data_IF_747661421367
#
_entry.id   IF_747661421367
#
_cell.length_a   1.000
_cell.length_b   1.000
_cell.length_c   1.000
_cell.angle_alpha   90.00
_cell.angle_beta   90.00
_cell.angle_gamma   90.00
#
_symmetry.space_group_name_H-M   'P 1'
#
loop_
_entity.id
_entity.type
_entity.pdbx_description
1 polymer ?
#
# COMPACT_ATOMS: atom_id res chain seq x y z
N UNK A 1 4.01 -10.04 -11.05
CA UNK A 1 4.76 -10.78 -9.65
C UNK A 1 3.81 -11.23 -8.97
N UNK A 2 4.19 -12.43 -8.29
CA UNK A 2 3.91 -13.46 -7.82
C UNK A 2 3.50 -12.36 -6.28
N UNK A 3 2.52 -12.80 -5.64
CA UNK A 3 2.00 -12.31 -3.97
C UNK A 3 3.07 -12.94 -3.13
N UNK A 4 3.98 -13.84 -3.40
CA UNK A 4 5.15 -13.94 -1.89
C UNK A 4 5.99 -12.92 -2.84
N UNK A 5 6.23 -13.32 -4.12
CA UNK A 5 7.36 -12.16 -4.54
C UNK A 5 7.44 -10.76 -3.63
N UNK A 6 6.11 -10.27 -3.91
CA UNK A 6 5.86 -9.31 -2.82
C UNK A 6 6.20 -8.88 -1.76
N UNK A 7 5.85 -9.97 -1.02
CA UNK A 7 5.35 -10.29 0.45
C UNK A 7 7.63 -10.08 1.04
N UNK A 8 7.93 -10.92 0.19
CA UNK A 8 9.69 -10.96 0.09
C UNK A 8 10.03 -9.49 -0.62
N UNK A 9 9.89 -8.84 -1.05
CA UNK A 9 10.53 -7.22 -1.28
C UNK A 9 10.08 -6.32 -0.40
N UNK A 10 8.62 -6.65 0.56
CA UNK A 10 8.32 -5.77 1.40
C UNK A 10 9.00 -5.75 2.47
N UNK A 11 9.17 -7.26 3.03
CA UNK A 11 10.04 -7.42 4.06
C UNK A 11 11.35 -7.36 4.09
N UNK A 12 12.11 -7.45 2.87
CA UNK A 12 13.04 -6.66 2.79
C UNK A 12 13.65 -5.28 2.79
N UNK A 13 12.42 -4.72 2.49
CA UNK A 13 12.68 -3.65 2.98
C UNK A 13 12.26 -2.73 4.71
N UNK A 14 11.69 -3.43 5.14
CA UNK A 14 11.65 -3.52 6.57
C UNK A 14 12.35 -4.44 7.11
N UNK A 15 13.34 -4.89 7.10
CA UNK A 15 14.18 -5.00 8.01
C UNK A 15 15.07 -3.55 8.58
N UNK A 16 15.50 -3.10 6.75
CA UNK A 16 16.00 -1.60 7.09
C UNK A 16 15.41 -0.36 7.66
N UNK A 17 13.64 -0.83 7.75
CA UNK A 17 12.94 0.13 7.99
C UNK A 17 11.87 -0.33 8.74
N UNK A 18 12.49 -1.20 9.85
CA UNK A 18 11.34 -1.63 10.76
C UNK A 18 9.52 -1.06 11.01
N UNK A 19 9.78 0.56 11.22
CA UNK A 19 8.43 1.13 11.41
C UNK A 19 7.84 1.94 10.01
N UNK A 20 8.04 1.37 8.94
CA UNK A 20 7.94 1.97 7.54
C UNK A 20 6.25 1.80 7.58
N UNK A 21 5.54 2.43 7.02
CA UNK A 21 4.51 2.09 6.16
C UNK A 21 4.60 1.47 5.52
N UNK A 22 3.33 0.40 5.19
CA UNK A 22 3.49 -0.78 4.13
C UNK A 22 1.99 -0.22 3.47
N UNK A 23 2.21 -0.12 2.34
CA UNK A 23 0.56 0.27 1.50
C UNK A 23 0.31 -0.31 0.55
N UNK A 24 -0.99 -0.90 0.61
CA UNK A 24 -1.18 -2.08 -0.43
C UNK A 24 -2.10 -0.97 -1.59
N UNK A 25 -1.83 -0.99 -2.75
CA UNK A 25 -2.38 -0.16 -3.68
C UNK A 25 -3.65 -0.83 -4.17
N UNK A 26 -5.00 -1.00 -4.35
CA UNK A 26 -5.61 -1.35 -4.38
C UNK A 26 -5.67 -2.72 -4.13
N UNK A 27 -5.99 -3.18 -2.40
CA UNK A 27 -6.20 -4.39 -2.31
C UNK A 27 -7.13 -4.69 -2.51
N UNK A 28 -8.37 -4.88 -2.48
CA UNK A 28 -9.49 -5.63 -2.96
C UNK A 28 -9.34 -6.63 -1.63
N UNK A 29 -9.30 -7.69 -1.29
CA UNK A 29 -9.26 -8.72 -0.57
C UNK A 29 -7.93 -9.60 -0.10
N UNK A 30 -6.85 -9.12 -0.68
CA UNK A 30 -5.44 -9.35 -0.38
C UNK A 30 -5.59 -8.89 0.84
N UNK A 31 -4.48 -10.25 1.69
CA UNK A 31 -3.90 -9.46 3.56
C UNK A 31 -2.38 -9.66 2.90
N UNK A 32 -1.72 -9.30 1.94
CA UNK A 32 -0.49 -9.22 1.78
C UNK A 32 0.44 -8.59 2.78
N UNK A 33 -0.09 -7.10 2.99
CA UNK A 33 0.15 -6.34 4.11
C UNK A 33 0.40 -6.83 5.82
N UNK A 34 -0.94 -7.36 5.46
CA UNK A 34 -1.24 -8.36 7.13
C UNK A 34 -0.24 -9.31 7.44
N UNK A 35 0.48 -10.49 6.25
CA UNK A 35 1.17 -10.93 6.32
C UNK A 35 2.66 -10.88 6.39
N UNK A 36 2.85 -9.64 6.06
CA UNK A 36 4.28 -8.93 6.47
C UNK A 36 4.58 -7.97 7.83
N UNK A 37 3.20 -8.23 8.49
CA UNK A 37 3.31 -7.27 9.56
C UNK A 37 4.87 -7.65 10.33
N UNK A 38 5.37 -7.19 11.18
CA UNK A 38 6.55 -7.43 11.74
C UNK A 38 6.52 -6.72 13.27
N UNK A 39 5.48 -6.38 14.14
CA UNK A 39 4.68 -5.95 15.05
C UNK A 39 5.36 -4.52 15.56
N UNK A 40 5.63 -3.87 14.14
CA UNK A 40 5.90 -2.63 14.69
C UNK A 40 6.03 -1.49 13.09
N UNK A 41 5.63 -2.10 11.81
CA UNK A 41 5.12 -1.47 11.22
C UNK A 41 3.91 -0.93 11.21
N UNK A 42 3.29 0.09 9.61
CA UNK A 42 1.90 0.71 9.91
C UNK A 42 1.41 -0.01 8.27
N UNK A 43 0.06 -0.49 8.48
CA UNK A 43 -0.02 -1.10 7.49
C UNK A 43 -1.63 -0.16 6.76
N UNK A 44 -1.18 -0.09 5.48
CA UNK A 44 -2.57 0.57 4.43
C UNK A 44 -3.20 -0.24 3.59
N UNK A 45 -4.16 -0.14 3.74
CA UNK A 45 -5.06 -0.77 2.58
C UNK A 45 -5.80 0.01 1.76
N UNK A 46 -5.66 0.54 0.71
CA UNK A 46 -6.25 1.67 -0.50
C UNK A 46 -7.29 0.69 -1.34
N UNK A 47 -8.04 1.01 -1.60
CA UNK A 47 -9.20 1.25 -2.59
C UNK A 47 -10.36 1.83 -2.23
N UNK A 48 -11.47 1.65 -3.42
CA UNK A 48 -12.44 2.23 -3.33
C UNK A 48 -13.41 1.90 -2.19
N UNK A 49 -14.34 2.89 -1.95
CA UNK A 49 -15.36 2.97 -0.72
C UNK A 49 -16.14 1.45 -1.02
N UNK A 50 -16.68 1.35 -1.88
CA UNK A 50 -17.54 0.40 -1.77
C UNK A 50 -16.35 -1.67 -1.33
N UNK A 51 -15.25 -1.54 -1.67
CA UNK A 51 -14.59 -2.18 -1.98
C UNK A 51 -13.88 -2.72 -0.37
N UNK A 52 -13.62 -1.12 0.14
CA UNK A 52 -13.39 -0.96 1.50
C UNK A 52 -13.96 -1.69 2.48
N UNK A 53 -15.55 -1.44 2.19
CA UNK A 53 -16.40 -1.72 3.27
C UNK A 53 -16.69 -3.18 3.11
N UNK A 54 -16.45 -3.84 1.66
CA UNK A 54 -16.66 -5.28 2.07
C UNK A 54 -15.56 -5.51 2.68
N UNK A 55 -14.22 -5.06 2.47
CA UNK A 55 -12.84 -5.78 3.30
C UNK A 55 -13.38 -5.68 4.96
N UNK A 56 -13.85 -4.75 5.21
CA UNK A 56 -13.52 -4.66 6.56
C UNK A 56 -14.97 -5.25 7.37
N UNK A 57 -16.32 -5.93 6.57
CA UNK A 57 -16.59 -7.11 7.06
C UNK A 57 -16.13 -8.67 6.57
N UNK A 58 -15.37 -8.49 5.99
CA UNK A 58 -14.85 -9.92 5.81
C UNK A 58 -13.39 -9.61 6.41
N UNK A 59 -12.41 -8.83 6.17
CA UNK A 59 -11.14 -8.64 6.88
C UNK A 59 -10.67 -7.37 7.81
N UNK A 60 -11.37 -7.18 9.30
CA UNK A 60 -11.20 -6.32 9.83
C UNK A 60 -9.79 -5.88 10.08
N UNK A 61 -9.26 -4.43 10.13
CA UNK A 61 -7.98 -4.12 10.40
C UNK A 61 -8.08 -3.98 11.50
N UNK A 62 -6.54 -4.74 12.06
CA UNK A 62 -5.88 -4.66 13.44
C UNK A 62 -5.44 -3.39 13.91
N UNK A 63 -4.72 -3.69 14.65
CA UNK A 63 -4.24 -2.31 15.67
C UNK A 63 -3.37 -1.20 14.96
N UNK A 64 -2.18 -1.69 13.98
CA UNK A 64 -1.34 -1.25 13.22
C UNK A 64 -1.85 -1.10 11.74
N UNK A 65 -3.16 -1.65 11.44
CA UNK A 65 -3.68 -1.33 10.04
C UNK A 65 -4.97 -0.53 9.76
N UNK A 66 -4.88 0.38 8.96
CA UNK A 66 -6.31 1.21 8.33
C UNK A 66 -6.32 0.97 7.12
N UNK A 67 -7.87 0.71 6.74
CA UNK A 67 -8.33 0.63 5.76
C UNK A 67 -8.93 1.75 5.43
N UNK A 68 -8.12 2.37 4.01
CA UNK A 68 -8.23 3.50 3.53
C UNK A 68 -9.27 3.45 2.28
N UNK A 69 -10.45 4.43 2.29
CA UNK A 69 -11.27 4.30 1.32
C UNK A 69 -10.82 5.34 0.55
N UNK A 70 -10.52 5.24 -0.97
CA UNK A 70 -9.89 6.25 -1.62
C UNK A 70 -10.12 5.98 -3.58
N UNK A 71 -9.62 6.75 -4.15
CA UNK A 71 -9.68 6.91 -5.46
C UNK A 71 -7.80 7.11 -5.31
N UNK A 72 -7.12 5.59 -6.01
CA UNK A 72 -5.53 6.23 -6.33
C UNK A 72 -5.17 7.36 -7.34
N UNK A 73 -5.91 7.49 -8.11
CA UNK A 73 -5.52 8.65 -9.08
C UNK A 73 -5.25 10.23 -8.20
N UNK A 74 -6.54 10.02 -7.24
CA UNK A 74 -6.52 11.67 -6.33
C UNK A 74 -5.41 11.49 -5.23
N UNK A 75 -4.35 12.49 -5.21
CA UNK A 75 -3.35 12.77 -4.40
C UNK A 75 -3.56 13.04 -3.08
N UNK A 76 -5.27 13.03 -2.85
CA UNK A 76 -5.34 13.34 -1.08
C UNK A 76 -4.84 12.07 -0.68
N UNK A 77 -5.14 11.19 -0.90
CA UNK A 77 -4.47 10.23 0.08
C UNK A 77 -3.40 9.99 0.48
N UNK A 78 -2.30 10.73 -0.06
CA UNK A 78 -0.82 10.86 0.43
C UNK A 78 -0.98 11.08 1.97
N UNK A 79 -1.52 12.41 2.00
CA UNK A 79 -2.09 12.90 3.40
C UNK A 79 -2.03 11.72 4.27
N UNK A 80 -2.60 10.52 3.99
CA UNK A 80 -3.35 10.03 4.97
C UNK A 80 -1.74 8.89 5.98
N UNK A 81 -1.02 8.52 4.70
CA UNK A 81 0.17 7.86 4.92
C UNK A 81 1.05 8.53 5.95
N UNK A 82 1.51 7.81 7.85
CA UNK A 82 2.57 8.47 8.57
C UNK A 82 3.81 7.70 6.99
N UNK A 83 4.71 8.32 7.27
CA UNK A 83 5.56 7.70 6.10
C UNK A 83 6.95 8.19 6.98
N UNK A 84 6.84 8.37 8.39
CA UNK A 84 7.57 9.14 9.41
C UNK A 84 9.01 8.09 9.09
N UNK A 85 9.10 6.88 9.19
CA UNK A 85 9.45 5.56 9.30
C UNK A 85 10.24 5.12 8.59
N UNK A 86 9.50 5.68 7.15
CA UNK A 86 9.56 5.08 5.75
C UNK A 86 8.36 4.57 5.25
N UNK A 87 8.59 4.04 3.75
CA UNK A 87 7.69 3.81 2.89
C UNK A 87 7.75 2.88 1.75
N UNK A 88 7.06 1.63 1.84
CA UNK A 88 7.18 0.42 0.99
C UNK A 88 5.79 0.60 0.42
N UNK A 89 5.54 0.88 -0.93
CA UNK A 89 3.99 0.68 -1.82
C UNK A 89 4.15 -0.47 -2.84
N UNK A 90 3.36 -1.87 -2.59
CA UNK A 90 2.72 -2.54 -3.30
C UNK A 90 1.56 -2.68 -4.23
N UNK A 91 1.61 -3.40 -5.28
CA UNK A 91 0.38 -3.77 -5.98
C UNK A 91 0.23 -4.96 -6.54
N UNK A 92 -0.82 -5.57 -6.39
CA UNK A 92 -1.13 -6.89 -7.22
C UNK A 92 -2.21 -6.70 -8.46
N UNK A 93 -1.91 -6.27 -9.53
CA UNK A 93 -2.21 -6.17 -10.59
C UNK A 93 -2.99 -5.32 -11.23
N UNK A 94 -3.10 -3.79 -10.30
CA UNK A 94 -3.92 -2.45 -9.97
C UNK A 94 -3.83 -1.69 -10.99
N UNK A 95 -2.21 -1.77 -11.84
CA UNK A 95 -1.97 -0.85 -12.67
C UNK A 95 -2.63 -1.81 -13.94
N UNK A 96 -3.05 -2.50 -14.24
CA UNK A 96 -3.36 -3.43 -15.12
C UNK A 96 -4.74 -2.53 -15.69
N UNK A 97 -5.76 -1.95 -14.93
CA UNK A 97 -6.93 -0.81 -15.06
C UNK A 97 -6.34 -0.14 -15.19
N UNK A 98 -5.40 1.41 -15.48
CA UNK A 98 -4.96 2.40 -15.35
C UNK A 98 -4.30 2.57 -16.72
N UNK A 99 -4.63 3.50 -17.76
CA UNK A 99 -4.04 4.02 -18.64
C UNK A 99 -2.04 4.47 -18.23
N UNK A 100 -1.27 4.03 -19.08
CA UNK A 100 0.63 4.35 -18.73
C UNK A 100 0.27 5.68 -18.39
N UNK A 101 -0.10 6.80 -18.71
CA UNK A 101 -0.03 8.10 -18.01
C UNK A 101 -0.85 8.19 -16.97
N UNK A 102 -1.74 7.67 -16.37
CA UNK A 102 -1.81 7.48 -15.18
C UNK A 102 -0.91 7.10 -13.96
N UNK A 103 -0.77 5.60 -14.69
CA UNK A 103 0.13 4.74 -13.78
C UNK A 103 1.84 6.24 -13.94
N UNK A 104 1.89 6.92 -15.01
CA UNK A 104 3.34 7.59 -14.62
C UNK A 104 3.23 8.67 -13.88
N UNK A 105 1.48 9.30 -13.98
CA UNK A 105 1.18 10.46 -12.90
C UNK A 105 1.35 10.02 -11.25
N UNK A 106 0.74 9.16 -10.96
CA UNK A 106 0.50 8.49 -9.40
C UNK A 106 1.95 8.29 -9.42
N UNK A 107 2.95 7.32 -9.35
CA UNK A 107 3.93 7.17 -9.44
C UNK A 107 5.29 8.02 -9.25
N UNK A 108 5.23 9.51 -10.34
CA UNK A 108 5.69 10.35 -10.21
C UNK A 108 5.19 11.15 -9.18
N UNK A 109 3.64 11.38 -8.89
CA UNK A 109 3.50 12.34 -7.23
C UNK A 109 4.03 11.24 -5.95
N UNK A 110 3.96 9.84 -6.02
CA UNK A 110 4.20 9.12 -5.21
C UNK A 110 5.97 9.25 -4.96
N UNK A 111 6.62 9.38 -5.75
CA UNK A 111 7.99 9.46 -5.59
C UNK A 111 8.25 11.23 -5.34
N UNK A 112 7.61 12.25 -5.42
CA UNK A 112 7.76 13.67 -4.69
C UNK A 112 7.21 13.64 -3.27
N UNK A 113 5.99 12.79 -2.71
CA UNK A 113 5.37 12.23 -1.62
C UNK A 113 5.75 11.99 -0.87
N UNK A 114 6.67 10.87 -1.26
CA UNK A 114 7.52 10.24 -0.18
C UNK A 114 8.91 9.79 -0.86
N UNK A 115 10.12 10.82 -0.44
CA UNK A 115 11.35 10.66 -1.02
C UNK A 115 11.62 9.33 0.20
N UNK A 116 12.42 8.83 -0.68
CA UNK A 116 13.77 7.22 -0.18
C UNK A 116 12.40 5.71 0.22
N UNK A 117 11.00 6.02 -0.68
CA UNK A 117 9.83 4.99 -0.43
C UNK A 117 10.17 4.14 -1.71
N UNK A 118 10.14 3.48 -1.76
CA UNK A 118 10.15 1.98 -2.66
C UNK A 118 8.48 1.46 -3.01
N UNK A 119 8.57 1.50 -4.34
CA UNK A 119 7.12 0.81 -4.83
C UNK A 119 7.76 -0.35 -5.65
N UNK A 120 6.89 -1.64 -5.64
CA UNK A 120 6.98 -3.02 -5.93
C UNK A 120 5.78 -3.50 -6.48
N UNK A 121 6.17 -3.53 -7.52
CA UNK A 121 4.84 -4.33 -8.46
C UNK A 121 5.18 -5.58 -9.77
#
# INVERSE_FOLDING_TARGET
MRQNDLAFEVQAYLKNHPCAAVVNLGCGLDNTGRACDNGRCKIYNLDFPDVIALRQQLLPAGEREQNIPCNLKDPAWFGKIDASGGAVFFASGVFYYFLTEQVRELVQGMADAFPGGVLVF
#
